data_IF_543606392119
#
_entry.id   IF_543606392119
#
_cell.length_a   1.000
_cell.length_b   1.000
_cell.length_c   1.000
_cell.angle_alpha   90.00
_cell.angle_beta   90.00
_cell.angle_gamma   90.00
#
_symmetry.space_group_name_H-M   'P 1'
#
loop_
_entity.id
_entity.type
_entity.pdbx_description
1 polymer ?
#
# COMPACT_ATOMS: atom_id res chain seq x y z
N UNK A 1 7.33 -4.74 25.89
CA UNK A 1 5.96 -4.85 24.84
C UNK A 1 6.35 -4.62 23.54
N UNK A 2 7.45 -5.58 23.13
CA UNK A 2 8.24 -5.20 21.64
C UNK A 2 7.68 -6.78 20.92
N UNK A 3 7.36 -7.39 21.59
CA UNK A 3 7.28 -8.64 21.00
C UNK A 3 6.07 -9.17 20.00
N UNK A 4 4.85 -8.39 20.56
CA UNK A 4 3.63 -8.19 19.33
C UNK A 4 3.17 -7.44 18.54
N UNK A 5 4.40 -6.44 18.46
CA UNK A 5 4.58 -5.87 17.53
C UNK A 5 4.97 -6.12 16.31
N UNK A 6 6.10 -7.33 16.98
CA UNK A 6 7.21 -8.30 15.85
C UNK A 6 6.40 -9.18 14.98
N UNK A 7 5.14 -9.63 15.32
CA UNK A 7 4.68 -10.22 15.14
C UNK A 7 3.59 -9.91 13.69
N UNK A 8 3.28 -8.63 13.91
CA UNK A 8 2.47 -8.09 12.75
C UNK A 8 3.15 -7.19 12.13
N UNK A 9 4.35 -6.97 12.03
CA UNK A 9 5.29 -6.05 11.33
C UNK A 9 5.48 -7.42 9.98
N UNK A 10 5.96 -8.65 10.63
CA UNK A 10 6.43 -9.28 9.46
C UNK A 10 5.60 -9.64 8.52
N UNK A 11 4.03 -9.80 8.56
CA UNK A 11 3.02 -9.71 7.56
C UNK A 11 3.33 -8.14 6.32
N UNK A 12 3.44 -7.55 7.28
CA UNK A 12 3.33 -5.89 6.65
C UNK A 12 4.37 -6.18 5.86
N UNK A 13 5.64 -6.17 6.45
CA UNK A 13 6.66 -6.56 5.53
C UNK A 13 6.49 -7.12 4.31
N UNK A 14 6.09 -8.73 3.79
CA UNK A 14 5.84 -9.31 2.84
C UNK A 14 4.93 -8.87 2.25
N UNK A 15 4.00 -8.06 2.54
CA UNK A 15 2.80 -7.30 1.69
C UNK A 15 3.51 -5.82 0.97
N UNK A 16 4.61 -5.23 1.79
CA UNK A 16 5.17 -4.13 1.29
C UNK A 16 6.05 -4.94 0.24
N UNK A 17 7.19 -5.78 0.30
CA UNK A 17 7.63 -6.38 -0.72
C UNK A 17 7.01 -6.75 -1.80
N UNK A 18 6.10 -7.59 -1.82
CA UNK A 18 5.23 -7.52 -3.16
C UNK A 18 4.15 -6.85 -3.59
N UNK A 19 3.45 -5.76 -2.63
CA UNK A 19 2.42 -4.83 -3.20
C UNK A 19 3.17 -3.95 -4.18
N UNK A 20 4.25 -3.29 -3.79
CA UNK A 20 5.12 -2.02 -3.99
C UNK A 20 6.00 -2.42 -5.72
N UNK A 21 6.45 -3.66 -6.14
CA UNK A 21 7.05 -3.80 -7.79
C UNK A 21 5.84 -4.26 -8.18
N UNK A 22 4.57 -5.02 -7.90
CA UNK A 22 3.35 -5.08 -8.80
C UNK A 22 2.73 -3.35 -9.00
N UNK A 23 2.39 -2.73 -8.27
CA UNK A 23 2.14 -1.07 -8.38
C UNK A 23 2.87 -0.31 -9.17
N UNK A 24 4.51 -0.83 -9.00
CA UNK A 24 5.18 0.16 -9.69
C UNK A 24 5.18 -0.35 -11.54
N UNK A 25 5.35 -1.66 -11.12
CA UNK A 25 5.37 -2.67 -12.46
C UNK A 25 4.18 -2.11 -13.55
N UNK A 26 2.32 -2.04 -12.99
CA UNK A 26 1.06 -1.75 -13.30
C UNK A 26 1.15 -0.03 -13.60
N UNK A 27 1.76 0.68 -12.89
CA UNK A 27 2.11 2.32 -13.12
C UNK A 27 2.82 2.54 -13.97
N UNK A 28 3.56 1.62 -14.48
CA UNK A 28 5.14 2.28 -16.01
C UNK A 28 4.32 1.29 -16.72
N UNK A 29 4.61 -0.02 -16.85
CA UNK A 29 4.26 -0.97 -17.73
C UNK A 29 2.75 -1.80 -18.27
N UNK A 30 1.56 -1.21 -17.29
CA UNK A 30 -0.02 -1.69 -17.41
C UNK A 30 -0.45 -1.26 -18.82
N UNK A 31 -1.52 -1.73 -18.96
CA UNK A 31 -2.45 -1.27 -19.98
C UNK A 31 -3.69 -0.05 -19.83
N UNK A 32 -3.99 0.77 -20.88
CA UNK A 32 -4.60 1.68 -20.22
C UNK A 32 -4.26 3.17 -19.96
N UNK A 33 -4.91 4.20 -19.72
CA UNK A 33 -4.36 5.59 -19.68
C UNK A 33 -3.34 5.66 -18.57
N UNK A 34 -2.27 6.13 -19.18
CA UNK A 34 -1.29 6.58 -17.96
C UNK A 34 -0.96 7.51 -17.25
N UNK A 35 -1.92 8.47 -17.65
CA UNK A 35 -2.22 9.99 -16.84
C UNK A 35 -3.41 9.20 -15.75
N UNK A 36 -4.40 8.23 -15.47
CA UNK A 36 -5.22 7.86 -14.91
C UNK A 36 -4.90 7.00 -13.99
N UNK A 37 -3.20 6.05 -14.10
CA UNK A 37 -2.69 5.19 -13.52
C UNK A 37 -1.37 6.00 -12.51
N UNK A 38 -1.07 6.67 -13.42
CA UNK A 38 -0.11 7.71 -12.56
C UNK A 38 -0.58 8.21 -11.32
N UNK A 39 -2.02 8.67 -11.52
CA UNK A 39 -2.81 9.14 -10.47
C UNK A 39 -3.62 8.21 -9.23
N UNK A 40 -3.93 7.49 -9.71
CA UNK A 40 -3.69 6.13 -8.46
C UNK A 40 -2.89 5.47 -7.95
N UNK A 41 -1.69 5.24 -8.85
CA UNK A 41 -0.26 4.66 -7.91
C UNK A 41 0.31 5.48 -7.31
N UNK A 42 0.21 6.93 -7.30
CA UNK A 42 0.90 7.95 -7.05
C UNK A 42 0.33 8.43 -5.19
N UNK A 43 -1.10 8.24 -5.67
CA UNK A 43 -2.32 8.60 -4.61
C UNK A 43 -2.06 7.55 -3.57
N UNK A 44 -1.67 6.50 -3.99
CA UNK A 44 -1.58 4.93 -3.03
C UNK A 44 -0.17 5.38 -2.44
N UNK A 45 0.72 5.32 -3.17
CA UNK A 45 2.14 5.71 -2.30
C UNK A 45 1.95 6.87 -0.84
N UNK A 46 1.47 7.96 -1.31
CA UNK A 46 1.10 8.81 -0.32
C UNK A 46 0.59 8.29 0.18
N UNK A 47 -0.57 8.02 0.80
CA UNK A 47 -1.29 7.31 1.91
C UNK A 47 -0.41 6.31 2.24
N UNK A 48 0.06 5.05 1.61
CA UNK A 48 1.19 4.42 2.42
C UNK A 48 2.42 5.45 3.00
N UNK A 49 2.78 6.23 2.37
CA UNK A 49 4.01 7.52 3.45
C UNK A 49 3.18 7.58 4.57
N UNK A 50 1.77 8.45 4.60
CA UNK A 50 1.02 9.03 5.66
C UNK A 50 0.89 8.08 6.77
N UNK A 51 0.45 6.94 6.21
CA UNK A 51 0.17 5.49 7.22
C UNK A 51 1.55 5.25 7.69
N UNK A 52 2.58 4.97 6.74
CA UNK A 52 3.98 4.69 7.67
C UNK A 52 4.75 5.68 8.78
N UNK A 53 4.01 7.13 8.62
CA UNK A 53 4.50 7.97 9.31
C UNK A 53 3.72 8.13 10.68
N UNK A 54 2.57 7.59 10.70
CA UNK A 54 1.22 7.10 11.95
C UNK A 54 2.19 6.19 12.72
N UNK A 55 2.83 4.99 11.50
CA UNK A 55 3.42 3.48 12.70
C UNK A 55 4.47 4.05 13.56
N UNK A 56 5.12 5.00 13.48
CA UNK A 56 6.05 5.68 14.11
C UNK A 56 5.65 6.93 15.09
N UNK A 57 4.83 7.48 15.09
CA UNK A 57 3.93 7.89 16.28
C UNK A 57 3.88 7.44 17.69
N UNK A 58 4.35 8.33 18.76
CA UNK A 58 4.34 7.73 19.86
C UNK A 58 3.38 7.54 20.69
N UNK A 59 2.01 7.75 20.20
CA UNK A 59 0.66 7.68 20.73
C UNK A 59 -0.01 6.30 19.84
N UNK A 60 0.10 5.31 21.04
CA UNK A 60 -0.39 3.99 21.13
C UNK A 60 -1.35 3.98 19.73
N UNK A 61 -2.37 4.98 19.75
CA UNK A 61 -3.46 4.53 18.87
C UNK A 61 -3.55 5.10 17.99
N UNK A 62 -2.64 6.09 17.37
CA UNK A 62 -2.11 6.66 16.00
C UNK A 62 -1.49 5.58 15.41
N UNK A 63 -0.34 4.67 16.44
CA UNK A 63 0.32 3.77 15.86
C UNK A 63 -0.47 2.17 15.53
N UNK A 64 -1.13 2.05 16.19
CA UNK A 64 -2.34 0.81 15.61
C UNK A 64 -3.11 1.35 14.19
N UNK A 65 -3.96 2.63 14.25
CA UNK A 65 -4.47 3.43 13.12
C UNK A 65 -3.79 3.44 12.04
N UNK A 66 -2.20 3.46 11.89
CA UNK A 66 -0.73 3.40 10.82
C UNK A 66 -0.55 2.10 10.64
N UNK A 67 -0.95 1.38 11.51
CA UNK A 67 -1.14 -0.03 10.89
C UNK A 67 -2.03 -0.73 9.96
N UNK A 68 -3.31 -0.33 10.75
CA UNK A 68 -4.08 -0.45 9.77
C UNK A 68 -4.30 0.08 8.80
N UNK A 69 -3.85 1.24 8.63
CA UNK A 69 -4.29 2.35 6.82
C UNK A 69 -3.35 1.35 6.43
N UNK A 70 -1.57 0.98 6.57
CA UNK A 70 -0.99 0.64 5.98
C UNK A 70 -1.24 -1.06 5.38
N UNK A 71 -1.68 -2.01 6.27
CA UNK A 71 -2.10 -3.11 5.82
C UNK A 71 -3.15 -2.96 4.98
N UNK A 72 -4.34 -2.20 4.78
CA UNK A 72 -5.65 -1.91 3.76
C UNK A 72 -4.84 -1.18 2.88
N UNK A 73 -4.19 -0.64 2.77
CA UNK A 73 -3.58 0.27 1.79
C UNK A 73 -2.57 -0.90 0.57
N UNK A 74 -2.01 -1.44 1.13
CA UNK A 74 -1.22 -2.80 0.46
C UNK A 74 -1.61 -3.68 0.05
N UNK A 75 -2.91 -3.84 0.38
CA UNK A 75 -3.97 -5.15 0.08
C UNK A 75 -4.62 -4.18 -1.36
N UNK A 76 -4.67 -3.21 -1.39
CA UNK A 76 -5.40 -2.35 -2.62
C UNK A 76 -4.65 -2.07 -3.46
N UNK A 77 -2.89 -2.01 -2.86
CA UNK A 77 -2.41 -1.60 -4.20
C UNK A 77 -1.80 -3.36 -4.91
N UNK A 78 -2.16 -4.34 -3.76
CA UNK A 78 -2.50 -5.86 -4.76
C UNK A 78 -3.38 -5.84 -5.82
N UNK A 79 -4.69 -5.19 -5.39
CA UNK A 79 -5.78 -5.82 -6.32
C UNK A 79 -6.14 -4.53 -7.57
N UNK A 80 -5.68 -3.67 -7.13
CA UNK A 80 -5.20 -2.14 -8.33
C UNK A 80 -5.54 -2.69 -9.67
N UNK A 81 -4.09 -3.75 -10.11
CA UNK A 81 -3.95 -3.76 -11.39
C UNK A 81 -5.06 -4.92 -12.05
N UNK A 82 -5.32 -6.01 -10.56
CA UNK A 82 -6.46 -6.57 -11.00
C UNK A 82 -7.46 -6.15 -11.74
N UNK A 83 -8.15 -5.41 -10.64
CA UNK A 83 -9.23 -4.50 -10.89
C UNK A 83 -9.29 -3.45 -12.27
N UNK A 84 -8.14 -3.05 -12.33
CA UNK A 84 -8.45 -1.42 -13.67
C UNK A 84 -7.87 -2.86 -15.15
N UNK A 85 -7.08 -3.98 -14.61
CA UNK A 85 -6.75 -4.71 -16.08
C UNK A 85 -7.55 -5.05 -17.24
N UNK A 86 -9.08 -5.27 -16.67
CA UNK A 86 -9.88 -5.74 -16.67
C UNK A 86 -10.98 -4.78 -17.73
N UNK A 87 -10.22 -3.55 -17.50
CA UNK A 87 -11.51 -2.44 -18.00
C UNK A 87 -10.83 -1.72 -19.61
N UNK A 88 -10.55 -2.38 -20.16
CA UNK A 88 -10.27 -1.99 -21.40
C UNK A 88 -11.74 -1.49 -22.33
N UNK A 89 -12.32 -0.31 -22.02
CA UNK A 89 -12.83 1.16 -22.64
C UNK A 89 -12.07 1.25 -23.97
#
# INVERSE_FOLDING_TARGET
MVHAASGLLFPLLILFALSLPIILFWVFKGDGNRGKRGLIGFAQIAVLTIATLMCFSGANMVQQVGFTIAFIILVIMLLTPMVFKNRNY
#
